data_IF_970545190854
#
_entry.id   IF_970545190854
#
_cell.length_a   1.000
_cell.length_b   1.000
_cell.length_c   1.000
_cell.angle_alpha   90.00
_cell.angle_beta   90.00
_cell.angle_gamma   90.00
#
_symmetry.space_group_name_H-M   'P 1'
#
loop_
_entity.id
_entity.type
_entity.pdbx_description
1 polymer ?
#
# COMPACT_ATOMS: atom_id res chain seq x y z
N UNK A 1 -18.18 -37.90 -57.50
CA UNK A 1 -18.43 -37.67 -56.12
C UNK A 1 -16.69 -38.11 -55.29
N UNK A 2 -16.32 -36.97 -54.73
CA UNK A 2 -15.73 -36.97 -54.04
C UNK A 2 -15.37 -36.07 -52.63
N UNK A 3 -16.08 -36.16 -51.61
CA UNK A 3 -15.82 -34.76 -50.61
C UNK A 3 -14.74 -34.27 -49.92
N UNK A 4 -15.26 -32.84 -50.14
CA UNK A 4 -14.45 -31.90 -49.71
C UNK A 4 -14.38 -31.72 -48.38
N UNK A 5 -13.12 -32.12 -47.11
CA UNK A 5 -13.53 -32.10 -46.24
C UNK A 5 -13.14 -30.24 -45.74
N UNK A 6 -13.53 -29.88 -44.62
CA UNK A 6 -13.26 -28.53 -44.28
C UNK A 6 -12.32 -28.62 -43.45
N UNK A 7 -11.52 -28.19 -43.65
CA UNK A 7 -10.62 -27.40 -42.11
C UNK A 7 -11.10 -26.93 -41.15
N UNK A 8 -11.29 -27.04 -40.03
CA UNK A 8 -12.16 -26.59 -39.02
C UNK A 8 -10.85 -25.30 -38.72
N UNK A 9 -10.67 -23.85 -39.02
CA UNK A 9 -9.80 -23.01 -38.08
C UNK A 9 -10.45 -22.87 -36.81
N UNK A 10 -9.66 -23.78 -36.15
CA UNK A 10 -9.82 -23.48 -34.42
C UNK A 10 -9.42 -22.31 -34.42
N UNK A 11 -10.29 -21.15 -34.18
CA UNK A 11 -10.33 -19.69 -33.71
C UNK A 11 -9.90 -19.81 -31.87
N UNK A 12 -8.76 -19.98 -31.73
CA UNK A 12 -8.18 -19.53 -30.38
C UNK A 12 -8.30 -18.47 -29.88
N UNK A 13 -9.67 -18.25 -28.88
CA UNK A 13 -9.74 -17.44 -28.24
C UNK A 13 -8.75 -17.43 -27.11
N UNK A 14 -8.29 -16.07 -27.68
CA UNK A 14 -6.87 -15.61 -26.32
C UNK A 14 -7.85 -15.24 -25.44
N UNK A 15 -8.20 -15.49 -24.41
CA UNK A 15 -8.80 -15.65 -23.04
C UNK A 15 -8.24 -14.75 -22.32
N UNK A 16 -8.48 -12.81 -22.46
CA UNK A 16 -8.68 -12.20 -21.36
C UNK A 16 -8.79 -12.57 -19.96
N UNK A 17 -7.45 -12.87 -18.90
CA UNK A 17 -8.07 -12.96 -18.28
C UNK A 17 -9.04 -11.76 -17.42
N UNK A 18 -9.92 -12.56 -16.59
CA UNK A 18 -10.99 -11.34 -16.03
C UNK A 18 -9.95 -10.64 -15.04
N UNK A 19 -10.31 -9.17 -15.05
CA UNK A 19 -9.84 -8.04 -13.87
C UNK A 19 -9.77 -8.58 -13.06
N UNK A 20 -9.03 -9.22 -12.05
CA UNK A 20 -8.49 -9.18 -10.74
C UNK A 20 -9.84 -8.32 -10.00
N UNK A 21 -10.45 -9.20 -9.24
CA UNK A 21 -11.39 -8.39 -8.13
C UNK A 21 -11.22 -7.68 -7.44
N UNK A 22 -11.15 -6.19 -7.49
CA UNK A 22 -11.22 -4.89 -6.45
C UNK A 22 -11.03 -5.95 -5.17
N UNK A 23 -10.68 -4.36 -4.51
CA UNK A 23 -10.56 -4.46 -3.00
C UNK A 23 -11.58 -4.30 -2.07
N UNK A 24 -11.90 -5.35 -1.23
CA UNK A 24 -13.02 -5.28 -0.31
C UNK A 24 -12.57 -4.10 0.86
N UNK A 25 -13.75 -3.03 0.25
CA UNK A 25 -12.92 -1.93 1.28
C UNK A 25 -14.61 -1.52 2.04
N UNK A 26 -14.64 -1.82 3.00
CA UNK A 26 -15.81 -1.77 4.20
C UNK A 26 -15.91 -0.78 5.53
N UNK A 27 -16.41 -1.12 6.38
CA UNK A 27 -16.87 -0.15 7.51
C UNK A 27 -16.76 -1.55 8.31
N UNK A 28 -15.67 -1.90 9.11
CA UNK A 28 -15.45 -3.24 10.01
C UNK A 28 -15.98 -2.80 11.38
N UNK A 29 -16.43 -3.95 11.91
CA UNK A 29 -16.73 -4.20 13.46
C UNK A 29 -15.33 -3.26 13.86
N UNK A 30 -15.51 -2.67 15.27
CA UNK A 30 -14.41 -2.32 16.03
C UNK A 30 -13.23 -3.28 16.52
N UNK A 31 -12.24 -2.75 16.33
CA UNK A 31 -10.52 -3.63 17.22
C UNK A 31 -11.03 -3.29 18.11
N UNK A 32 -11.31 -4.54 19.02
CA UNK A 32 -11.63 -4.98 20.70
C UNK A 32 -10.29 -5.47 20.90
N UNK A 33 -9.28 -5.43 20.40
CA UNK A 33 -7.90 -6.20 21.21
C UNK A 33 -7.04 -4.83 21.95
N UNK A 34 -6.77 -5.14 23.18
CA UNK A 34 -5.48 -4.46 23.70
C UNK A 34 -4.32 -4.72 23.27
N UNK A 35 -3.35 -4.00 23.10
CA UNK A 35 -2.16 -4.16 22.52
C UNK A 35 -1.21 -3.13 23.55
N UNK A 36 -0.19 -4.05 23.64
CA UNK A 36 1.12 -3.64 24.87
C UNK A 36 2.33 -2.87 23.51
N UNK A 37 2.82 -1.59 23.72
CA UNK A 37 3.82 -0.97 22.88
C UNK A 37 4.93 -1.85 23.69
N UNK A 38 5.99 -2.54 22.43
CA UNK A 38 7.10 -2.91 23.21
C UNK A 38 8.09 -1.67 23.08
N UNK A 39 7.93 -0.93 22.84
CA UNK A 39 9.14 0.21 22.58
C UNK A 39 10.10 0.26 23.31
N UNK A 40 11.50 0.09 23.33
CA UNK A 40 12.41 0.06 24.51
C UNK A 40 13.27 1.39 24.82
N UNK A 41 11.89 2.67 24.68
CA UNK A 41 12.12 3.79 24.84
C UNK A 41 10.69 4.64 25.06
N UNK A 42 10.82 6.09 25.64
CA UNK A 42 9.74 7.21 25.56
C UNK A 42 9.35 7.73 24.14
N UNK A 43 8.42 7.24 23.78
CA UNK A 43 7.41 8.16 22.52
C UNK A 43 7.66 9.95 23.04
N UNK A 44 8.77 10.73 22.11
CA UNK A 44 8.70 11.79 23.38
C UNK A 44 7.32 12.51 22.68
N UNK A 45 6.71 12.62 21.80
CA UNK A 45 5.48 12.93 21.01
C UNK A 45 4.19 12.78 22.07
N UNK A 46 4.13 11.93 22.20
CA UNK A 46 2.58 10.73 23.00
C UNK A 46 2.98 11.07 24.42
N UNK A 47 4.05 10.50 25.02
CA UNK A 47 4.53 10.45 26.69
C UNK A 47 4.46 8.69 26.79
N UNK A 48 4.00 8.24 25.88
CA UNK A 48 3.82 6.50 25.70
C UNK A 48 5.13 5.98 26.34
N UNK A 49 4.60 4.94 27.11
CA UNK A 49 6.05 4.14 27.98
C UNK A 49 6.28 2.74 27.56
N UNK A 50 7.29 1.99 27.34
CA UNK A 50 7.38 0.98 27.59
C UNK A 50 6.11 -0.15 27.96
N UNK A 51 5.60 -0.97 27.43
CA UNK A 51 4.57 -1.63 28.60
C UNK A 51 3.14 -0.89 28.18
N UNK A 52 2.82 0.12 28.22
CA UNK A 52 1.83 1.03 28.52
C UNK A 52 0.59 0.08 27.27
N UNK A 53 -0.69 -0.06 27.33
CA UNK A 53 -1.35 -0.72 26.70
C UNK A 53 -2.29 0.60 26.01
N UNK A 54 -2.76 0.56 24.34
CA UNK A 54 -3.50 1.00 24.09
C UNK A 54 -4.64 -0.13 22.90
N UNK A 55 -5.22 0.86 22.75
CA UNK A 55 -6.32 -0.06 22.05
C UNK A 55 -7.41 1.23 20.95
N UNK A 56 -8.10 0.53 20.19
CA UNK A 56 -8.65 1.13 18.63
C UNK A 56 -10.24 0.92 19.52
N UNK A 57 -10.64 0.54 20.80
CA UNK A 57 -12.07 0.31 20.75
C UNK A 57 -12.86 1.38 20.41
N UNK A 58 -12.51 2.34 20.80
CA UNK A 58 -13.47 3.52 20.61
C UNK A 58 -13.19 4.38 18.87
N UNK A 59 -12.30 4.02 17.91
CA UNK A 59 -11.97 3.81 17.28
C UNK A 59 -13.49 3.59 15.87
N UNK A 60 -13.35 4.22 14.73
CA UNK A 60 -14.29 4.02 13.82
C UNK A 60 -13.23 2.81 12.65
N UNK A 61 -13.54 1.72 12.29
CA UNK A 61 -12.66 0.91 12.16
C UNK A 61 -12.90 0.51 10.28
N UNK A 62 -11.88 1.26 9.15
CA UNK A 62 -12.55 0.34 7.89
C UNK A 62 -11.23 -0.52 7.65
N UNK A 63 -11.65 -1.86 6.98
CA UNK A 63 -10.61 -2.82 6.18
C UNK A 63 -10.95 -2.48 4.99
N UNK A 64 -9.53 -3.15 4.36
CA UNK A 64 -9.20 -2.89 3.21
C UNK A 64 -8.45 -4.44 2.62
N UNK A 65 -9.18 -5.19 2.07
CA UNK A 65 -8.71 -6.68 1.83
C UNK A 65 -8.58 -7.14 0.48
N UNK A 66 -7.60 -7.80 0.36
CA UNK A 66 -7.35 -8.24 -1.60
C UNK A 66 -6.61 -7.37 -2.46
N UNK A 67 -6.33 -7.49 -3.57
CA UNK A 67 -5.69 -7.05 -4.35
C UNK A 67 -6.04 -5.57 -4.65
N UNK A 68 -4.85 -4.64 -4.63
CA UNK A 68 -5.50 -3.13 -5.07
C UNK A 68 -5.67 -2.26 -6.23
N UNK A 69 -6.72 -2.19 -7.00
CA UNK A 69 -6.89 -2.13 -8.29
C UNK A 69 -7.63 -0.65 -8.59
N UNK A 70 -7.35 -0.08 -9.88
CA UNK A 70 -7.68 1.31 -9.91
C UNK A 70 -9.57 1.55 -9.41
N UNK A 71 -9.38 2.52 -8.74
CA UNK A 71 -10.68 2.76 -8.75
C UNK A 71 -10.77 2.18 -6.97
N UNK A 72 -10.03 1.84 -6.00
CA UNK A 72 -10.07 1.80 -4.81
C UNK A 72 -10.05 2.51 -3.77
N UNK A 73 -9.25 3.81 -4.55
CA UNK A 73 -8.79 4.80 -3.53
C UNK A 73 -10.65 5.94 -3.47
N UNK A 74 -10.61 5.66 -4.48
CA UNK A 74 -12.10 6.63 -4.98
C UNK A 74 -13.68 5.94 -3.99
N UNK A 75 -13.46 4.33 -3.84
CA UNK A 75 -14.41 3.72 -3.16
C UNK A 75 -13.90 4.02 -1.53
N UNK A 76 -12.56 4.25 -1.62
CA UNK A 76 -12.61 4.50 -0.22
C UNK A 76 -12.95 5.91 0.44
N UNK A 77 -13.19 6.72 -0.65
CA UNK A 77 -12.75 8.81 -0.08
C UNK A 77 -14.49 8.52 -0.37
N UNK A 78 -15.30 7.72 -1.03
CA UNK A 78 -17.08 7.52 -0.94
C UNK A 78 -17.38 6.90 0.20
N UNK A 79 -16.74 5.85 0.64
CA UNK A 79 -16.86 5.09 2.24
C UNK A 79 -16.45 6.42 3.44
N UNK A 80 -15.52 7.08 2.99
CA UNK A 80 -14.93 8.19 4.32
C UNK A 80 -16.68 9.48 4.36
N UNK A 81 -16.91 9.72 3.37
CA UNK A 81 -17.59 10.73 2.81
C UNK A 81 -19.40 10.47 3.78
N UNK A 82 -19.82 9.00 3.22
CA UNK A 82 -21.02 8.91 3.74
C UNK A 82 -20.97 8.63 5.45
N UNK A 83 -19.66 8.57 6.21
CA UNK A 83 -20.07 8.46 7.23
C UNK A 83 -19.18 10.32 7.83
N UNK A 84 -18.94 11.33 6.62
CA UNK A 84 -18.52 12.82 7.09
C UNK A 84 -18.25 13.25 8.58
N UNK A 85 -20.04 13.27 8.90
CA UNK A 85 -20.76 13.47 9.83
C UNK A 85 -19.94 13.32 11.37
N UNK A 86 -19.69 11.71 11.25
CA UNK A 86 -19.37 11.14 12.66
C UNK A 86 -17.60 11.07 12.66
N UNK A 87 -17.05 11.39 11.62
CA UNK A 87 -15.54 11.71 11.55
C UNK A 87 -15.09 12.88 11.51
N UNK A 88 -15.39 13.93 10.96
CA UNK A 88 -15.15 15.32 10.59
C UNK A 88 -16.10 16.46 11.83
N UNK A 89 -15.81 17.22 12.73
CA UNK A 89 -15.97 18.23 13.24
C UNK A 89 -16.40 19.66 12.51
N UNK A 90 -17.53 19.92 12.40
CA UNK A 90 -17.62 21.16 11.47
C UNK A 90 -17.13 22.32 12.05
N UNK A 91 -17.25 22.69 13.52
CA UNK A 91 -17.13 23.25 14.05
C UNK A 91 -15.61 23.95 14.16
N UNK A 92 -14.85 22.60 14.75
CA UNK A 92 -12.97 23.02 15.02
C UNK A 92 -12.49 22.67 13.84
N UNK A 93 -12.84 22.55 12.46
CA UNK A 93 -12.40 22.79 11.11
C UNK A 93 -11.34 21.79 10.71
N UNK A 94 -11.90 20.32 10.84
CA UNK A 94 -11.30 19.26 10.13
C UNK A 94 -10.44 18.64 10.99
N UNK A 95 -10.74 18.59 12.87
CA UNK A 95 -10.07 17.75 13.66
C UNK A 95 -10.81 16.48 13.93
N UNK A 96 -10.73 14.87 13.67
CA UNK A 96 -11.53 14.04 13.99
C UNK A 96 -12.15 13.97 15.30
N UNK A 97 -13.58 14.14 15.27
CA UNK A 97 -14.62 13.91 16.46
C UNK A 97 -13.99 12.33 16.46
N UNK A 98 -13.60 11.80 16.10
CA UNK A 98 -13.48 9.91 16.14
C UNK A 98 -12.52 9.55 15.37
N UNK A 99 -11.48 8.93 15.83
CA UNK A 99 -10.38 8.43 15.58
C UNK A 99 -10.95 7.12 14.58
N UNK A 100 -9.81 7.29 13.36
CA UNK A 100 -10.21 6.18 12.32
C UNK A 100 -9.31 5.34 12.10
N UNK A 101 -9.39 3.95 11.88
CA UNK A 101 -8.44 3.35 12.09
C UNK A 101 -8.92 2.16 10.64
N UNK A 102 -7.87 2.55 9.85
CA UNK A 102 -7.56 1.63 8.38
C UNK A 102 -6.81 0.31 8.78
N UNK A 103 -7.71 -0.55 8.71
CA UNK A 103 -6.69 -2.14 8.37
C UNK A 103 -6.68 -2.50 7.07
N UNK A 104 -5.07 -3.13 7.08
CA UNK A 104 -4.59 -3.32 5.89
C UNK A 104 -3.94 -4.70 5.82
N UNK A 105 -4.57 -5.61 4.96
CA UNK A 105 -4.53 -7.11 4.24
C UNK A 105 -4.55 -6.93 3.34
N UNK A 106 -3.40 -6.70 2.22
CA UNK A 106 -3.15 -6.98 0.51
C UNK A 106 -1.75 -7.47 0.22
N UNK A 107 -1.63 -8.30 -0.37
CA UNK A 107 -0.53 -9.08 -1.13
C UNK A 107 -0.18 -7.53 -2.65
N UNK A 108 -0.68 -6.67 -2.46
CA UNK A 108 -0.11 -5.29 -3.35
C UNK A 108 -1.28 -5.02 -4.38
N UNK A 109 -0.88 -4.81 -6.05
CA UNK A 109 -1.97 -4.56 -7.19
C UNK A 109 -1.00 -3.50 -7.45
N UNK A 110 -2.01 -2.06 -7.94
CA UNK A 110 -1.21 -1.29 -8.82
C UNK A 110 -0.97 -0.10 -8.37
N UNK A 111 0.39 0.32 -8.49
CA UNK A 111 1.61 1.21 -8.13
C UNK A 111 0.83 2.49 -7.62
N UNK A 112 -0.04 3.16 -8.65
CA UNK A 112 -0.82 4.22 -8.51
C UNK A 112 -1.80 4.91 -7.92
N UNK A 113 -2.53 3.53 -7.91
CA UNK A 113 -3.79 3.39 -6.69
C UNK A 113 -3.12 3.01 -5.26
N UNK A 114 -2.22 2.90 -5.29
CA UNK A 114 -1.26 2.50 -3.56
C UNK A 114 -1.41 3.89 -3.60
N UNK A 115 -0.84 4.90 -3.92
CA UNK A 115 -0.45 5.91 -4.14
C UNK A 115 -1.70 6.99 -3.91
N UNK A 116 -2.56 6.91 -4.28
CA UNK A 116 -4.25 7.47 -4.00
C UNK A 116 -4.80 6.88 -3.16
N UNK A 117 -4.46 5.89 -2.37
CA UNK A 117 -5.08 5.43 -1.20
C UNK A 117 -4.65 6.18 -0.40
N UNK A 118 -2.62 5.87 -0.49
CA UNK A 118 -2.06 6.92 0.40
C UNK A 118 -2.32 8.24 0.89
N UNK A 119 -2.53 8.61 0.27
CA UNK A 119 -3.23 10.11 -0.35
C UNK A 119 -3.94 10.53 0.87
N UNK A 120 -5.74 9.43 0.63
CA UNK A 120 -6.67 9.56 0.95
C UNK A 120 -6.62 9.17 2.10
N UNK A 121 -5.78 8.05 2.72
CA UNK A 121 -5.65 7.75 4.01
C UNK A 121 -5.22 8.56 5.49
N UNK A 122 -4.37 9.85 4.51
CA UNK A 122 -3.80 11.25 5.47
C UNK A 122 -5.08 11.53 6.31
N UNK A 123 -4.74 11.21 7.76
CA UNK A 123 -5.78 11.97 8.51
C UNK A 123 -6.06 10.51 9.17
N UNK A 124 -5.91 9.75 9.16
CA UNK A 124 -6.22 8.52 9.63
C UNK A 124 -5.02 7.39 9.93
N UNK A 125 -5.52 6.71 11.18
CA UNK A 125 -4.48 5.37 11.47
C UNK A 125 -4.53 4.42 10.91
N UNK A 126 -3.59 3.97 10.34
CA UNK A 126 -3.42 2.64 9.79
C UNK A 126 -2.57 1.77 10.59
N UNK A 127 -3.43 0.82 10.35
CA UNK A 127 -2.92 -0.97 10.86
C UNK A 127 -3.00 -2.35 10.25
N UNK A 128 -1.71 -2.54 10.14
CA UNK A 128 -1.76 -4.49 10.05
C UNK A 128 -2.04 -4.91 11.17
N UNK A 129 -2.90 -6.18 11.28
CA UNK A 129 -3.07 -7.11 12.24
C UNK A 129 -2.46 -8.32 12.27
N UNK A 130 -3.20 -9.22 13.47
CA UNK A 130 -2.34 -10.50 13.61
C UNK A 130 -2.16 -11.51 12.18
N UNK A 131 -1.14 -11.47 11.62
CA UNK A 131 -1.45 -12.28 10.80
C UNK A 131 -1.51 -11.78 9.49
N UNK A 132 -1.96 -10.28 9.38
CA UNK A 132 -2.22 -9.66 8.03
C UNK A 132 -0.76 -9.59 7.60
N UNK A 133 -0.82 -9.43 5.95
CA UNK A 133 -0.02 -8.72 4.89
C UNK A 133 -0.25 -7.45 4.73
N UNK A 134 0.80 -6.91 4.32
CA UNK A 134 0.39 -5.38 3.32
C UNK A 134 1.75 -5.01 2.62
N UNK A 135 2.10 -5.57 1.53
CA UNK A 135 2.71 -5.65 0.46
C UNK A 135 2.77 -4.49 -0.76
N UNK A 136 3.95 -4.17 -1.41
CA UNK A 136 4.14 -3.79 -2.36
C UNK A 136 2.82 -2.26 -2.29
N UNK A 137 1.55 -2.32 -3.49
CA UNK A 137 1.22 -1.14 -3.53
C UNK A 137 0.45 -0.93 -2.23
N UNK A 138 -0.06 -2.30 -1.17
CA UNK A 138 -0.49 -1.67 0.09
C UNK A 138 0.26 -1.20 1.08
N UNK A 139 1.87 -1.83 1.18
CA UNK A 139 3.00 -0.75 2.17
C UNK A 139 2.70 0.53 1.90
N UNK A 140 2.34 0.76 0.04
CA UNK A 140 2.47 2.73 0.04
C UNK A 140 1.07 2.72 0.73
N UNK A 141 0.18 2.69 0.38
CA UNK A 141 -1.00 3.03 1.46
C UNK A 141 -0.46 2.94 2.92
N UNK A 142 -0.63 1.90 3.02
CA UNK A 142 0.19 1.95 4.69
C UNK A 142 1.00 3.37 5.40
N UNK A 143 2.04 3.93 4.32
CA UNK A 143 2.68 4.97 4.71
C UNK A 143 1.99 6.21 4.69
N UNK A 144 0.68 6.44 4.51
CA UNK A 144 0.02 7.30 4.48
C UNK A 144 -1.01 7.54 5.48
N UNK A 145 -0.65 6.57 6.95
CA UNK A 145 -1.43 6.79 8.06
C UNK A 145 -0.70 7.64 8.84
N UNK A 146 -1.50 9.10 9.34
CA UNK A 146 -0.87 10.31 9.75
C UNK A 146 -2.61 10.51 10.60
N UNK A 147 -2.16 11.30 11.61
CA UNK A 147 -3.28 11.99 12.11
C UNK A 147 -2.76 13.52 12.66
N UNK A 148 -3.98 13.98 12.95
CA UNK A 148 -3.32 15.88 13.74
C UNK A 148 -4.21 15.72 14.92
N UNK A 149 -3.64 15.68 15.75
CA UNK A 149 -4.17 16.12 17.17
C UNK A 149 -4.78 17.18 17.32
N UNK A 150 -4.46 18.55 16.79
CA UNK A 150 -4.89 19.88 16.77
C UNK A 150 -4.77 20.48 15.51
N UNK A 151 -5.63 21.24 15.36
CA UNK A 151 -5.20 22.75 13.92
C UNK A 151 -4.56 23.04 14.53
N UNK A 152 -3.44 23.50 13.07
CA UNK A 152 -2.36 24.25 13.52
C UNK A 152 -1.13 23.55 13.94
N UNK A 153 -1.19 22.05 14.61
CA UNK A 153 -0.16 21.25 14.81
C UNK A 153 -0.10 20.47 13.00
N UNK A 154 1.79 20.26 12.71
CA UNK A 154 1.74 18.88 11.95
C UNK A 154 1.67 18.01 11.93
N UNK A 155 1.07 17.19 11.05
CA UNK A 155 0.38 15.86 11.15
C UNK A 155 1.31 14.55 11.66
N UNK A 156 1.52 14.04 12.76
CA UNK A 156 2.12 13.06 13.21
C UNK A 156 1.91 11.37 12.38
N UNK A 157 2.80 10.71 12.12
CA UNK A 157 2.91 9.32 11.68
C UNK A 157 2.05 8.38 12.82
N UNK A 158 0.81 7.90 12.20
CA UNK A 158 0.45 6.81 13.48
C UNK A 158 -0.13 5.65 12.23
N UNK A 159 0.91 4.71 12.51
CA UNK A 159 1.26 3.62 11.53
C UNK A 159 1.53 2.71 12.18
N UNK A 160 0.81 1.58 12.77
CA UNK A 160 1.01 0.15 13.59
C UNK A 160 0.97 -1.03 12.82
N UNK A 161 1.86 -2.07 13.56
CA UNK A 161 1.79 -3.41 12.83
C UNK A 161 2.15 -4.27 13.89
N UNK A 162 1.19 -4.83 14.30
CA UNK A 162 0.61 -6.22 14.57
C UNK A 162 2.36 -6.99 14.63
N UNK A 163 2.86 -7.28 16.32
CA UNK A 163 4.37 -7.93 15.92
C UNK A 163 3.84 -8.96 15.22
N UNK A 164 2.91 -9.57 14.45
CA UNK A 164 2.85 -11.15 13.68
C UNK A 164 2.30 -10.37 12.43
N UNK A 165 2.34 -9.14 12.23
CA UNK A 165 1.85 -8.85 11.01
C UNK A 165 2.95 -8.38 10.16
N UNK A 166 3.00 -8.29 8.49
CA UNK A 166 3.58 -8.09 7.98
C UNK A 166 3.80 -6.44 6.98
N UNK A 167 4.76 -6.08 7.14
CA UNK A 167 4.84 -4.85 5.80
C UNK A 167 5.71 -5.22 5.09
N UNK A 168 5.77 -4.84 3.54
CA UNK A 168 6.80 -5.21 2.81
C UNK A 168 7.06 -4.41 1.82
N UNK A 169 7.82 -3.73 1.71
CA UNK A 169 8.29 -2.55 0.50
C UNK A 169 9.04 -3.64 -0.57
N UNK A 170 8.59 -4.13 -2.24
CA UNK A 170 9.29 -4.12 -2.82
C UNK A 170 9.70 -2.93 -3.86
N UNK A 171 10.19 -3.14 -5.10
CA UNK A 171 10.43 -2.38 -6.17
C UNK A 171 9.74 -2.10 -7.04
N UNK A 172 8.90 -0.88 -7.40
CA UNK A 172 7.21 -0.92 -7.89
C UNK A 172 7.27 -0.77 -9.46
N UNK A 173 8.40 -1.83 -9.76
CA UNK A 173 8.58 -1.84 -11.22
C UNK A 173 7.77 -3.37 -11.54
N UNK A 174 6.26 -3.26 -11.48
CA UNK A 174 5.17 -4.48 -11.53
C UNK A 174 4.28 -4.30 -12.94
N UNK A 175 4.35 -3.19 -13.32
CA UNK A 175 4.06 -2.85 -14.97
C UNK A 175 4.37 -2.10 -15.88
N UNK A 176 5.00 -2.13 -17.36
CA UNK A 176 5.35 -2.00 -18.42
C UNK A 176 4.20 -1.48 -18.72
N UNK A 177 3.55 -0.54 -18.35
CA UNK A 177 2.29 0.42 -18.60
C UNK A 177 1.50 0.37 -19.99
N UNK A 178 3.11 0.63 -20.92
CA UNK A 178 2.95 0.14 -21.92
C UNK A 178 3.47 -0.99 -22.28
N UNK A 179 2.78 -2.48 -22.24
CA UNK A 179 3.15 -3.54 -22.54
C UNK A 179 3.90 -3.25 -23.80
N UNK A 180 5.28 -3.67 -24.14
CA UNK A 180 5.82 -3.25 -25.09
C UNK A 180 5.22 -4.48 -26.23
N UNK A 181 4.19 -4.24 -27.06
CA UNK A 181 3.99 -5.03 -28.14
C UNK A 181 5.09 -5.73 -28.90
N UNK A 182 5.61 -6.98 -28.68
CA UNK A 182 6.53 -7.55 -28.98
C UNK A 182 6.08 -8.78 -29.92
N UNK A 183 6.04 -8.51 -31.56
CA UNK A 183 5.36 -9.36 -32.12
C UNK A 183 5.58 -10.66 -31.99
N UNK A 184 5.26 -12.14 -31.92
CA UNK A 184 5.82 -13.54 -31.73
C UNK A 184 7.16 -13.35 -33.12
N UNK A 185 8.19 -14.13 -32.43
CA UNK A 185 9.13 -14.45 -33.42
C UNK A 185 9.89 -13.25 -33.64
N UNK A 186 9.85 -11.79 -32.77
CA UNK A 186 10.97 -10.95 -33.01
C UNK A 186 12.10 -11.57 -32.53
N UNK A 187 13.33 -11.26 -33.32
CA UNK A 187 14.47 -11.49 -32.19
C UNK A 187 15.03 -10.44 -31.74
N UNK A 188 15.21 -10.70 -30.38
CA UNK A 188 16.33 -9.96 -29.52
C UNK A 188 16.88 -9.00 -30.33
N UNK A 189 17.12 -8.28 -30.25
CA UNK A 189 18.11 -7.50 -30.57
C UNK A 189 18.58 -6.11 -29.85
N UNK A 190 20.15 -6.10 -30.00
CA UNK A 190 20.60 -4.87 -29.17
C UNK A 190 19.26 -3.75 -29.34
N UNK A 191 18.82 -3.49 -29.81
CA UNK A 191 17.87 -1.93 -30.06
C UNK A 191 16.62 -2.42 -29.20
N UNK A 192 16.14 -3.93 -29.52
CA UNK A 192 15.19 -3.87 -28.62
C UNK A 192 15.63 -4.16 -27.15
N UNK A 193 16.48 -4.27 -26.88
CA UNK A 193 17.01 -4.42 -25.28
C UNK A 193 17.16 -2.96 -25.03
N UNK A 194 17.86 -2.20 -25.93
CA UNK A 194 18.03 -0.95 -25.41
C UNK A 194 16.88 -0.14 -25.00
N UNK A 195 15.49 -0.77 -25.50
CA UNK A 195 14.18 -0.39 -25.71
C UNK A 195 13.68 -0.39 -24.46
N UNK A 196 13.68 -1.47 -23.74
CA UNK A 196 13.22 -2.34 -22.79
C UNK A 196 14.24 -1.62 -21.86
N UNK A 197 15.23 -1.77 -21.59
CA UNK A 197 16.21 -1.21 -20.37
C UNK A 197 15.88 0.51 -20.46
N UNK A 198 15.67 1.10 -21.40
CA UNK A 198 15.08 2.64 -21.56
C UNK A 198 13.77 2.83 -20.62
N UNK A 199 12.27 2.02 -20.97
CA UNK A 199 11.43 1.97 -20.62
C UNK A 199 11.43 1.41 -19.11
N UNK A 200 11.98 0.44 -18.50
CA UNK A 200 12.34 0.30 -17.31
C UNK A 200 13.22 1.40 -16.67
N UNK A 201 14.10 2.24 -16.69
CA UNK A 201 14.59 2.96 -16.17
C UNK A 201 13.48 4.43 -16.07
N UNK A 202 12.97 4.46 -16.95
CA UNK A 202 12.04 5.64 -17.12
C UNK A 202 11.15 5.25 -16.01
N UNK A 203 10.31 4.20 -16.02
CA UNK A 203 9.50 3.95 -15.21
C UNK A 203 10.04 3.81 -13.40
N UNK A 204 11.23 3.49 -13.35
CA UNK A 204 12.08 3.51 -12.13
C UNK A 204 12.19 4.81 -11.82
N UNK A 205 12.65 5.97 -12.77
CA UNK A 205 12.73 7.06 -12.39
C UNK A 205 11.50 7.96 -11.34
N UNK A 206 10.12 7.46 -12.86
CA UNK A 206 9.00 8.24 -12.30
C UNK A 206 8.56 7.79 -10.84
N UNK A 207 8.65 6.60 -10.96
CA UNK A 207 7.88 5.95 -9.50
C UNK A 207 9.03 6.43 -8.16
N UNK A 208 10.47 7.10 -8.26
CA UNK A 208 11.29 6.96 -7.70
C UNK A 208 11.16 8.66 -7.49
N UNK A 209 10.56 9.20 -8.50
CA UNK A 209 9.67 10.20 -7.95
C UNK A 209 8.62 10.99 -7.38
N UNK A 210 7.81 10.05 -7.67
CA UNK A 210 6.98 10.07 -6.82
C UNK A 210 6.79 9.60 -5.07
N UNK A 211 7.75 8.62 -5.12
CA UNK A 211 7.66 8.37 -3.97
C UNK A 211 8.40 9.40 -3.07
N UNK A 212 9.56 10.01 -3.19
CA UNK A 212 10.71 11.52 -3.09
C UNK A 212 9.63 12.52 -3.28
N UNK A 213 8.51 12.66 -3.75
CA UNK A 213 7.60 13.73 -3.38
C UNK A 213 7.20 13.78 -2.41
N UNK A 214 6.99 12.60 -2.04
CA UNK A 214 5.60 12.17 -0.86
C UNK A 214 6.31 12.56 0.43
N UNK A 215 7.77 11.97 0.33
CA UNK A 215 8.72 11.42 1.57
C UNK A 215 8.55 12.56 2.68
N UNK A 216 8.39 13.24 2.33
CA UNK A 216 7.92 14.63 3.65
C UNK A 216 6.82 14.21 4.33
N UNK A 217 5.85 14.53 3.43
CA UNK A 217 4.12 14.10 3.84
C UNK A 217 4.24 12.71 4.79
N UNK A 218 4.79 11.41 4.47
CA UNK A 218 4.81 10.73 4.83
C UNK A 218 5.99 10.48 6.49
N UNK A 219 6.65 11.86 6.40
CA UNK A 219 7.88 11.79 7.36
C UNK A 219 8.64 10.31 7.54
N UNK A 220 9.42 10.02 6.25
CA UNK A 220 10.16 8.72 5.94
C UNK A 220 11.62 9.20 5.76
N UNK A 221 12.45 8.16 6.44
CA UNK A 221 13.91 9.16 6.15
C UNK A 221 14.57 9.15 5.28
N UNK A 222 15.34 9.90 4.31
CA UNK A 222 15.71 10.49 2.87
C UNK A 222 15.95 9.03 2.36
N UNK A 223 16.98 8.15 3.51
CA UNK A 223 17.61 7.01 2.85
C UNK A 223 16.63 5.67 2.37
N UNK A 224 15.58 5.96 2.90
CA UNK A 224 14.40 5.11 2.47
C UNK A 224 13.97 4.36 0.95
N UNK A 225 14.17 5.23 0.20
CA UNK A 225 13.69 4.88 -1.04
C UNK A 225 14.71 4.34 -1.55
N UNK A 226 16.48 4.45 -1.29
CA UNK A 226 17.64 3.88 -1.94
C UNK A 226 17.53 2.33 -0.98
N UNK A 227 16.86 2.53 -0.17
CA UNK A 227 16.91 0.66 0.65
C UNK A 227 15.81 0.13 -0.10
N UNK A 228 14.36 0.76 -0.52
CA UNK A 228 13.85 -0.42 -1.43
C UNK A 228 14.83 -0.55 -2.74
N UNK A 229 15.37 0.11 -3.35
CA UNK A 229 15.55 0.22 -4.29
C UNK A 229 17.12 -0.49 -4.54
N UNK A 230 17.79 -0.58 -3.21
CA UNK A 230 19.54 -0.54 -3.41
C UNK A 230 19.81 -1.48 -1.98
N UNK A 231 19.57 -3.01 -2.10
CA UNK A 231 20.56 -3.74 -1.50
C UNK A 231 20.55 -5.08 -2.36
N UNK A 232 22.30 -5.23 -2.70
CA UNK A 232 22.66 -6.86 -2.61
C UNK A 232 22.31 -7.14 -1.41
N UNK A 233 21.70 -8.76 -1.29
CA UNK A 233 22.00 -9.26 0.13
C UNK A 233 23.14 -9.46 0.10
N UNK A 234 23.76 -8.52 1.21
CA UNK A 234 25.36 -8.74 1.75
C UNK A 234 25.20 -9.31 2.68
N UNK A 235 25.27 -11.04 2.53
CA UNK A 235 25.35 -12.22 3.62
C UNK A 235 25.99 -11.76 5.05
N UNK A 236 25.78 -10.24 5.71
CA UNK A 236 26.01 -10.48 6.78
C UNK A 236 24.47 -10.19 8.36
N UNK A 237 24.35 -11.41 8.61
CA UNK A 237 23.45 -10.85 9.65
C UNK A 237 23.43 -9.33 10.27
N UNK A 238 22.54 -8.72 10.18
CA UNK A 238 22.09 -7.52 11.09
C UNK A 238 20.62 -7.98 11.31
N UNK A 239 20.56 -8.50 12.53
CA UNK A 239 19.32 -8.95 12.96
C UNK A 239 18.37 -7.54 13.04
N UNK A 240 17.61 -7.18 12.01
CA UNK A 240 16.49 -6.87 12.40
C UNK A 240 15.18 -7.84 12.96
N UNK A 241 14.97 -8.40 14.12
CA UNK A 241 14.26 -9.82 14.63
C UNK A 241 14.10 -10.62 13.17
N UNK A 242 15.17 -11.61 13.34
CA UNK A 242 14.95 -12.74 13.56
C UNK A 242 14.91 -13.18 15.08
N UNK A 243 13.54 -14.04 15.17
CA UNK A 243 13.45 -14.91 17.08
C UNK A 243 13.26 -16.43 16.04
N UNK A 244 14.19 -17.07 15.77
CA UNK A 244 14.50 -18.49 15.93
C UNK A 244 15.07 -19.03 17.51
N UNK A 245 13.68 -19.70 18.12
CA UNK A 245 14.19 -20.57 18.93
C UNK A 245 12.82 -20.74 19.18
#
# INVERSE_FOLDING_TARGET
>A
MRRLIPALAALSVLGIAPPAPAADIDWAPPITDEFVLPYIGVDMATGTKPGDSFDFKNALHIQIRGEITPGDAETFRNLITDKASEIFDPISGGVNMRAVVVSLDSDGGDFYEGLKLSDSIRGFATFVGKGDRCLSACAIAFLGGSERMLRGYPMWNARYVHTEGVVGFHAPFSSLSNTLMIPDGTPFSGTLGNQIATQFYAQAQDAINELTKRMGTWNIAPGFVFEMIGKKYQGGVRKLCWCAS
#
